data_IF_281272453327
#
_entry.id   IF_281272453327
#
_cell.length_a   1.000
_cell.length_b   1.000
_cell.length_c   1.000
_cell.angle_alpha   90.00
_cell.angle_beta   90.00
_cell.angle_gamma   90.00
#
_symmetry.space_group_name_H-M   'P 1'
#
loop_
_entity.id
_entity.type
_entity.pdbx_description
1 polymer ?
#
# COMPACT_ATOMS: atom_id res chain seq x y z
N UNK A 1 9.87 -34.71 -1.29
CA UNK A 1 8.86 -33.82 -2.53
C UNK A 1 7.65 -32.74 -1.67
N UNK A 2 6.87 -33.52 -0.59
CA UNK A 2 6.48 -32.98 0.33
C UNK A 2 6.81 -31.83 1.30
N UNK A 3 8.13 -32.29 2.09
CA UNK A 3 8.85 -31.59 2.69
C UNK A 3 9.60 -30.05 2.72
N UNK A 4 9.69 -30.57 1.73
CA UNK A 4 10.67 -29.21 0.32
C UNK A 4 9.35 -28.06 -0.51
N UNK A 5 7.89 -28.45 -0.48
CA UNK A 5 6.88 -27.69 -0.61
C UNK A 5 6.50 -27.30 0.83
N UNK A 6 6.36 -27.76 1.58
CA UNK A 6 6.34 -27.11 2.70
C UNK A 6 7.27 -26.29 2.98
N UNK A 7 8.49 -26.25 3.02
CA UNK A 7 9.40 -25.54 3.22
C UNK A 7 9.43 -24.29 2.35
N UNK A 8 8.79 -24.65 0.91
CA UNK A 8 8.72 -23.33 0.00
C UNK A 8 7.17 -22.41 0.56
N UNK A 9 6.56 -22.89 1.01
CA UNK A 9 5.15 -22.35 1.40
C UNK A 9 5.50 -21.93 2.44
N UNK A 10 6.19 -22.36 3.53
CA UNK A 10 6.51 -21.16 4.87
C UNK A 10 7.28 -20.14 4.86
N UNK A 11 7.96 -19.72 3.32
CA UNK A 11 8.81 -18.87 2.89
C UNK A 11 7.67 -17.62 2.79
N UNK A 12 7.40 -17.19 4.02
CA UNK A 12 6.37 -16.01 4.41
C UNK A 12 5.64 -15.14 2.88
N UNK A 13 6.73 -14.46 2.39
CA UNK A 13 6.20 -13.51 1.41
C UNK A 13 5.18 -14.46 0.24
N UNK A 14 5.53 -15.83 0.04
CA UNK A 14 4.70 -16.48 -0.97
C UNK A 14 3.49 -17.02 -0.48
N UNK A 15 3.31 -17.06 0.37
CA UNK A 15 1.69 -17.65 1.55
C UNK A 15 0.53 -16.08 0.96
N UNK A 16 1.24 -14.69 1.33
CA UNK A 16 0.77 -13.12 1.34
C UNK A 16 0.05 -12.85 -0.21
N UNK A 17 1.50 -13.47 -0.94
CA UNK A 17 1.13 -12.98 -2.36
C UNK A 17 0.29 -13.98 -2.82
N UNK A 18 -0.03 -15.29 -2.52
CA UNK A 18 -0.75 -16.13 -3.08
C UNK A 18 -2.09 -16.30 -2.56
N UNK A 19 -2.57 -15.54 -1.11
CA UNK A 19 -3.36 -14.88 -0.56
C UNK A 19 -4.30 -13.44 -1.20
N UNK A 20 -3.44 -12.93 -1.49
CA UNK A 20 -3.54 -11.42 -2.32
C UNK A 20 -4.04 -11.80 -3.59
N UNK A 21 -3.78 -13.08 -4.39
CA UNK A 21 -4.17 -13.23 -5.96
C UNK A 21 -5.24 -14.19 -5.98
N UNK A 22 -5.50 -14.81 -4.83
CA UNK A 22 -6.43 -15.64 -4.59
C UNK A 22 -8.19 -14.85 -4.10
N UNK A 23 -7.57 -13.69 -3.19
CA UNK A 23 -8.69 -12.74 -2.89
C UNK A 23 -8.96 -11.78 -3.74
N UNK A 24 -8.22 -11.09 -4.34
CA UNK A 24 -8.56 -10.58 -5.83
C UNK A 24 -9.20 -10.59 -7.03
N UNK A 25 -8.68 -11.81 -7.28
CA UNK A 25 -9.41 -12.48 -8.39
C UNK A 25 -10.81 -12.96 -8.19
N UNK A 26 -10.70 -13.23 -7.01
CA UNK A 26 -12.68 -13.35 -6.12
C UNK A 26 -13.11 -12.19 -6.27
N UNK A 27 -12.84 -11.46 -6.13
CA UNK A 27 -13.61 -10.51 -5.45
C UNK A 27 -13.81 -9.64 -7.03
N UNK A 28 -13.06 -9.44 -7.91
CA UNK A 28 -13.19 -9.27 -9.21
C UNK A 28 -14.33 -9.95 -10.28
N UNK A 29 -14.47 -11.47 -9.86
CA UNK A 29 -15.11 -12.41 -10.20
C UNK A 29 -17.05 -12.21 -9.76
N UNK A 30 -17.02 -11.14 -8.10
CA UNK A 30 -18.04 -11.09 -7.56
C UNK A 30 -18.34 -9.91 -8.05
N UNK A 31 -18.07 -8.81 -8.46
CA UNK A 31 -18.29 -7.76 -8.99
C UNK A 31 -18.53 -7.43 -10.49
N UNK A 32 -17.97 -8.26 -11.42
CA UNK A 32 -18.23 -8.97 -12.13
C UNK A 32 -20.09 -9.64 -12.62
N UNK A 33 -19.64 -10.73 -11.34
CA UNK A 33 -21.55 -11.54 -11.53
C UNK A 33 -22.32 -10.42 -11.25
N UNK A 34 -22.16 -9.70 -9.86
CA UNK A 34 -22.92 -8.17 -9.82
C UNK A 34 -23.30 -7.40 -11.10
N UNK A 35 -22.38 -6.89 -11.77
CA UNK A 35 -22.73 -5.72 -12.92
C UNK A 35 -23.59 -6.98 -13.96
N UNK A 36 -22.90 -7.81 -14.51
CA UNK A 36 -23.30 -8.74 -15.12
C UNK A 36 -25.03 -9.34 -15.11
N UNK A 37 -25.26 -9.65 -13.92
CA UNK A 37 -26.64 -10.22 -13.53
C UNK A 37 -27.65 -9.08 -13.00
N UNK A 38 -27.22 -8.01 -12.43
CA UNK A 38 -28.24 -6.41 -11.50
C UNK A 38 -27.90 -5.73 -13.06
N UNK A 39 -26.88 -5.39 -13.14
CA UNK A 39 -26.53 -3.40 -14.01
C UNK A 39 -27.02 -3.64 -15.04
N UNK A 40 -26.38 -4.74 -16.36
CA UNK A 40 -26.61 -5.20 -17.28
C UNK A 40 -28.24 -5.37 -18.09
N UNK A 41 -29.25 -5.73 -17.26
CA UNK A 41 -30.17 -5.74 -17.46
C UNK A 41 -31.05 -4.73 -17.28
N UNK A 42 -30.35 -4.01 -16.14
CA UNK A 42 -31.38 -2.20 -16.12
C UNK A 42 -31.17 -1.40 -17.17
N UNK A 43 -29.27 -1.46 -17.52
CA UNK A 43 -29.17 -0.94 -18.75
C UNK A 43 -29.62 -1.17 -19.42
N UNK A 44 -29.78 -2.44 -19.92
CA UNK A 44 -30.93 -3.04 -21.49
C UNK A 44 -31.74 -2.58 -21.14
N UNK A 45 -32.87 -2.47 -20.12
CA UNK A 45 -34.15 -1.79 -19.98
C UNK A 45 -34.15 -0.88 -20.26
N UNK A 46 -33.39 -0.17 -19.59
CA UNK A 46 -33.40 1.55 -20.04
C UNK A 46 -32.69 2.33 -21.73
N UNK A 47 -31.90 1.39 -21.71
CA UNK A 47 -31.41 1.45 -23.71
C UNK A 47 -32.60 1.39 -25.00
N UNK A 48 -33.41 0.32 -24.29
CA UNK A 48 -34.20 0.45 -24.84
C UNK A 48 -33.90 -1.21 -25.70
N UNK A 49 -34.67 -2.31 -25.95
CA UNK A 49 -34.92 -3.97 -26.33
C UNK A 49 -33.83 -3.79 -27.07
N UNK A 50 -32.55 -4.77 -26.43
CA UNK A 50 -31.20 -5.16 -26.85
C UNK A 50 -30.21 -4.19 -27.02
N UNK A 51 -29.44 -4.90 -25.83
CA UNK A 51 -28.16 -3.83 -25.95
C UNK A 51 -27.26 -4.30 -26.50
N UNK A 52 -27.32 -5.70 -27.23
CA UNK A 52 -27.03 -5.64 -28.90
C UNK A 52 -27.42 -4.92 -30.10
N UNK A 53 -28.47 -3.84 -29.95
CA UNK A 53 -28.75 -3.21 -30.69
C UNK A 53 -28.26 -1.73 -30.89
N UNK A 54 -27.39 -1.35 -30.44
CA UNK A 54 -26.04 -0.06 -30.47
C UNK A 54 -24.93 -0.66 -31.19
N UNK A 55 -24.95 -2.33 -31.81
CA UNK A 55 -24.00 -2.73 -32.79
C UNK A 55 -24.43 -2.76 -34.35
N UNK A 56 -23.31 -1.90 -35.15
CA UNK A 56 -23.41 -1.88 -36.65
C UNK A 56 -22.78 -3.09 -36.86
N UNK A 57 -23.19 -3.59 -37.82
CA UNK A 57 -21.98 -4.81 -38.87
C UNK A 57 -21.56 -3.72 -40.24
N UNK A 58 -20.31 -4.20 -40.03
CA UNK A 58 -19.56 -3.55 -41.16
C UNK A 58 -19.44 -4.03 -42.30
N UNK A 59 -19.92 -5.72 -42.46
CA UNK A 59 -20.66 -6.48 -44.01
C UNK A 59 -21.54 -6.95 -43.34
N UNK A 60 -22.66 -6.81 -44.37
CA UNK A 60 -23.82 -7.98 -44.53
C UNK A 60 -23.53 -9.25 -44.79
N UNK A 61 -23.57 -10.05 -43.66
CA UNK A 61 -24.07 -11.53 -43.67
C UNK A 61 -22.42 -11.72 -43.38
N UNK A 62 -21.21 -10.98 -42.38
CA UNK A 62 -20.87 -11.80 -41.72
C UNK A 62 -20.64 -11.45 -39.85
N UNK A 63 -20.91 -12.38 -39.24
CA UNK A 63 -21.00 -12.58 -37.78
C UNK A 63 -20.08 -11.85 -37.03
N UNK A 64 -18.49 -12.23 -37.73
CA UNK A 64 -17.42 -12.02 -37.15
C UNK A 64 -16.73 -10.43 -37.28
N UNK A 65 -17.79 -9.67 -37.85
CA UNK A 65 -17.70 -8.24 -38.18
C UNK A 65 -18.77 -7.16 -37.00
N UNK A 66 -19.80 -8.26 -36.04
CA UNK A 66 -20.51 -7.20 -35.41
C UNK A 66 -19.48 -6.15 -34.75
N UNK A 67 -19.92 -4.93 -34.39
CA UNK A 67 -18.89 -4.39 -33.31
C UNK A 67 -20.54 -4.01 -32.38
N UNK A 68 -20.29 -5.08 -31.14
CA UNK A 68 -21.03 -4.24 -29.94
C UNK A 68 -20.49 -2.96 -28.90
N UNK A 69 -21.29 -2.05 -29.30
CA UNK A 69 -21.04 -0.43 -28.62
C UNK A 69 -21.48 -0.71 -27.09
N UNK A 70 -22.99 -1.88 -27.01
CA UNK A 70 -23.27 -1.65 -25.47
C UNK A 70 -22.80 -2.71 -24.73
N UNK A 71 -21.66 -3.94 -25.59
CA UNK A 71 -20.76 -4.38 -24.49
C UNK A 71 -19.44 -3.28 -24.43
N UNK A 72 -19.34 -2.68 -24.82
CA UNK A 72 -18.09 -1.68 -24.36
C UNK A 72 -18.64 -0.95 -23.36
N UNK A 73 -19.84 0.12 -23.62
CA UNK A 73 -20.40 0.88 -22.45
C UNK A 73 -20.68 0.10 -21.05
N UNK A 74 -21.04 -1.36 -21.65
CA UNK A 74 -21.16 -2.40 -20.25
C UNK A 74 -19.85 -2.31 -19.67
N UNK A 75 -19.00 -2.70 -20.56
CA UNK A 75 -17.55 -3.15 -19.88
C UNK A 75 -17.42 -1.82 -19.03
N UNK A 76 -17.40 -0.80 -19.39
CA UNK A 76 -17.31 0.66 -18.73
C UNK A 76 -17.46 1.18 -17.19
N UNK A 77 -18.81 0.55 -17.41
CA UNK A 77 -19.76 0.52 -16.14
C UNK A 77 -19.42 -0.63 -14.88
N UNK A 78 -19.00 -1.55 -15.41
CA UNK A 78 -18.50 -2.59 -14.63
C UNK A 78 -17.45 -2.10 -14.00
N UNK A 79 -16.41 -1.34 -14.70
CA UNK A 79 -15.12 -0.83 -14.76
C UNK A 79 -15.18 0.28 -13.39
N UNK A 80 -15.98 1.49 -13.78
CA UNK A 80 -16.37 2.45 -12.86
C UNK A 80 -16.70 2.08 -11.10
N UNK A 81 -17.97 1.18 -11.43
CA UNK A 81 -18.54 0.22 -10.45
C UNK A 81 -17.39 -0.76 -9.62
N UNK A 82 -16.63 -1.05 -9.87
CA UNK A 82 -15.30 -2.10 -9.64
C UNK A 82 -14.39 -1.40 -8.77
N UNK A 83 -13.76 -0.12 -9.45
CA UNK A 83 -13.49 1.03 -8.90
C UNK A 83 -13.79 1.78 -7.46
N UNK A 84 -15.31 1.93 -7.88
CA UNK A 84 -16.28 2.62 -7.02
C UNK A 84 -15.68 1.65 -5.09
N UNK A 85 -16.47 0.95 -5.83
CA UNK A 85 -16.54 -0.40 -4.67
C UNK A 85 -15.09 -1.17 -3.98
N UNK A 86 -13.35 -1.10 -4.56
CA UNK A 86 -12.48 -1.02 -4.25
C UNK A 86 -11.96 0.19 -3.48
N UNK A 87 -12.30 1.19 -3.83
CA UNK A 87 -11.82 2.56 -3.32
C UNK A 87 -12.69 3.24 -2.08
N UNK A 88 -13.95 2.61 -2.08
CA UNK A 88 -14.63 2.81 -1.31
C UNK A 88 -14.34 1.40 0.35
N UNK A 89 -13.96 0.60 -0.17
CA UNK A 89 -13.79 -0.33 0.64
C UNK A 89 -12.61 -0.70 1.21
N UNK A 90 -11.77 0.16 0.49
CA UNK A 90 -10.06 -0.01 0.92
C UNK A 90 -9.40 1.23 1.02
N UNK A 91 -9.77 2.37 -0.22
CA UNK A 91 -8.94 3.23 0.13
C UNK A 91 -9.54 4.35 1.17
N UNK A 92 -10.77 4.80 0.92
CA UNK A 92 -11.52 5.37 2.17
C UNK A 92 -10.96 5.41 3.09
N UNK A 93 -11.64 4.04 3.85
CA UNK A 93 -10.95 3.40 5.32
C UNK A 93 -8.98 3.86 5.42
N UNK A 94 -8.78 3.46 4.41
CA UNK A 94 -7.15 3.62 4.69
C UNK A 94 -6.78 5.05 4.52
N UNK A 95 -6.94 5.93 3.94
CA UNK A 95 -7.03 7.32 3.90
C UNK A 95 -7.30 7.66 5.19
N UNK A 96 -8.79 7.23 5.63
CA UNK A 96 -9.27 7.89 7.13
C UNK A 96 -8.25 7.55 8.12
N UNK A 97 -7.81 6.40 8.22
CA UNK A 97 -7.10 5.76 9.51
C UNK A 97 -5.87 6.47 9.02
N UNK A 98 -5.10 6.54 7.53
CA UNK A 98 -3.77 7.18 8.29
C UNK A 98 -4.01 9.16 8.52
N UNK A 99 -5.13 9.79 7.98
CA UNK A 99 -5.41 10.93 8.57
C UNK A 99 -5.65 10.84 10.06
N UNK A 100 -6.15 10.37 10.64
CA UNK A 100 -6.35 10.20 12.19
C UNK A 100 -4.69 9.34 13.12
N UNK A 101 -3.77 8.58 12.38
CA UNK A 101 -3.12 8.26 12.43
C UNK A 101 -1.88 9.58 12.61
N UNK A 102 -2.07 10.34 11.46
CA UNK A 102 -1.45 11.69 11.53
C UNK A 102 -1.21 12.49 12.02
N UNK A 103 -2.61 12.34 12.50
CA UNK A 103 -3.15 13.81 13.56
C UNK A 103 -2.94 13.24 14.80
N UNK A 104 -3.01 12.08 14.99
CA UNK A 104 -2.48 11.36 16.72
C UNK A 104 -0.85 11.64 16.63
N UNK A 105 0.21 11.09 16.04
CA UNK A 105 1.49 11.40 15.64
C UNK A 105 1.51 13.01 15.43
N UNK A 106 0.61 13.84 15.46
CA UNK A 106 1.43 15.03 15.44
C UNK A 106 0.96 15.85 17.43
N UNK A 107 0.97 15.25 17.84
CA UNK A 107 0.16 15.62 19.54
C UNK A 107 0.88 14.16 20.85
N UNK A 108 0.89 13.00 20.16
CA UNK A 108 1.59 12.20 20.75
C UNK A 108 2.64 11.32 20.01
N UNK A 109 3.77 11.67 20.79
CA UNK A 109 4.96 10.21 20.23
C UNK A 109 4.73 9.15 19.72
N UNK A 110 5.03 8.85 18.70
CA UNK A 110 4.72 7.45 17.55
C UNK A 110 4.29 6.40 18.66
N UNK A 111 3.58 5.45 18.96
CA UNK A 111 2.78 4.69 19.45
C UNK A 111 3.41 3.32 18.43
N UNK A 112 4.59 2.86 18.85
CA UNK A 112 5.30 1.62 17.49
C UNK A 112 4.50 1.11 16.55
N UNK A 113 3.85 0.94 15.52
CA UNK A 113 3.87 0.02 14.82
C UNK A 113 5.49 -0.87 15.02
N UNK A 114 5.10 -2.64 15.69
CA UNK A 114 5.94 -3.09 15.57
C UNK A 114 7.22 -2.55 14.02
N UNK A 115 8.18 -1.79 14.63
CA UNK A 115 9.26 -1.53 13.85
C UNK A 115 9.82 -2.64 13.65
N UNK A 116 10.09 -3.15 11.79
CA UNK A 116 10.84 -4.19 11.22
C UNK A 116 12.09 -4.08 12.55
N UNK A 117 12.56 -5.37 13.00
CA UNK A 117 13.28 -5.57 14.19
C UNK A 117 14.78 -5.13 13.72
N UNK A 118 14.96 -4.86 12.44
CA UNK A 118 16.24 -4.03 11.59
C UNK A 118 15.89 -2.32 12.34
N UNK A 119 14.80 -2.08 11.66
CA UNK A 119 14.28 -0.30 12.23
C UNK A 119 14.84 0.06 13.61
N UNK A 120 13.72 -0.97 14.28
CA UNK A 120 14.23 -0.92 15.60
C UNK A 120 15.82 -0.89 16.66
N UNK A 121 16.12 -2.02 15.82
CA UNK A 121 18.23 -2.00 16.09
C UNK A 121 18.71 -0.96 15.34
N UNK A 122 18.24 -0.34 14.21
CA UNK A 122 18.48 1.04 14.15
C UNK A 122 18.45 2.26 14.48
N UNK A 123 17.74 2.32 15.29
CA UNK A 123 17.09 3.35 16.28
C UNK A 123 17.72 3.15 17.85
N UNK A 124 18.06 1.99 18.12
CA UNK A 124 19.54 1.62 19.32
C UNK A 124 20.08 2.45 18.89
N UNK A 125 20.74 1.70 17.57
CA UNK A 125 22.24 1.96 17.33
C UNK A 125 22.30 3.59 17.27
N UNK A 126 21.44 3.95 16.82
CA UNK A 126 21.53 5.67 16.42
C UNK A 126 21.99 6.08 17.92
N UNK A 127 21.09 5.52 18.81
CA UNK A 127 20.95 6.56 20.12
C UNK A 127 22.43 5.97 21.03
N UNK A 128 22.81 4.98 20.92
CA UNK A 128 24.26 4.53 21.31
C UNK A 128 25.09 5.20 20.78
N UNK A 129 25.15 5.41 19.14
CA UNK A 129 25.94 6.52 18.40
C UNK A 129 26.10 7.85 19.26
N UNK A 130 24.98 8.18 19.31
CA UNK A 130 24.80 10.00 19.88
C UNK A 130 25.47 9.88 21.20
N UNK A 131 24.70 8.92 22.01
CA UNK A 131 26.08 9.10 23.35
C UNK A 131 27.21 8.88 23.23
N UNK A 132 27.44 8.16 22.45
CA UNK A 132 29.21 7.79 22.43
C UNK A 132 29.93 9.11 21.88
N UNK A 133 28.99 9.64 20.75
CA UNK A 133 29.67 11.32 19.95
C UNK A 133 29.25 12.55 21.46
N UNK A 134 28.67 12.18 22.61
CA UNK A 134 28.41 12.90 23.39
C UNK A 134 29.52 12.84 24.13
N UNK A 135 29.84 11.50 24.52
CA UNK A 135 30.97 11.34 25.80
C UNK A 135 32.40 11.61 25.27
N UNK A 136 32.59 11.74 23.99
CA UNK A 136 33.72 12.13 23.01
C UNK A 136 34.06 13.42 22.93
N UNK A 137 33.08 14.42 23.22
CA UNK A 137 32.24 15.96 23.27
C UNK A 137 33.34 16.21 24.52
N UNK A 138 32.86 15.80 25.61
CA UNK A 138 33.24 15.87 26.91
C UNK A 138 34.83 15.68 27.53
N UNK A 139 35.14 14.58 26.52
CA UNK A 139 36.63 13.99 27.19
C UNK A 139 37.64 15.30 26.21
N UNK A 140 36.87 15.84 25.25
CA UNK A 140 37.58 16.47 24.53
C UNK A 140 37.65 18.11 25.12
N UNK A 141 36.41 18.72 25.73
CA UNK A 141 36.69 19.59 26.67
C UNK A 141 37.39 19.31 27.95
N UNK A 142 37.66 18.65 28.64
CA UNK A 142 38.15 18.30 29.94
C UNK A 142 39.74 18.34 29.48
N UNK A 143 40.35 18.34 28.05
CA UNK A 143 41.16 17.89 27.99
C UNK A 143 41.91 19.82 27.59
N UNK A 144 40.71 19.67 27.29
CA UNK A 144 41.25 21.72 26.64
C UNK A 144 41.83 21.97 28.15
N UNK A 145 40.71 22.08 28.90
CA UNK A 145 40.47 22.67 30.69
C UNK A 145 41.65 22.44 31.28
N UNK A 146 42.64 20.98 31.24
CA UNK A 146 43.54 21.18 31.92
C UNK A 146 44.99 21.29 31.71
N UNK A 147 44.88 21.19 30.05
CA UNK A 147 45.68 22.26 28.93
C UNK A 147 46.15 23.76 29.13
N UNK A 148 44.63 24.45 29.79
CA UNK A 148 44.30 25.95 30.28
C UNK A 148 44.77 26.32 31.31
N UNK A 149 44.80 24.75 31.91
CA UNK A 149 45.14 24.68 33.55
C UNK A 149 46.60 25.42 33.80
N UNK A 150 47.45 24.30 33.03
CA UNK A 150 48.84 24.00 32.98
C UNK A 150 49.24 24.69 32.43
N UNK A 151 48.98 25.62 31.21
CA UNK A 151 49.70 26.69 30.82
C UNK A 151 49.62 28.63 31.58
N UNK A 152 48.50 28.00 32.42
CA UNK A 152 47.82 29.76 33.22
C UNK A 152 48.83 29.44 34.76
N UNK A 153 48.97 28.06 35.05
CA UNK A 153 50.59 27.83 36.06
C UNK A 153 51.27 28.35 35.90
N UNK A 154 52.19 27.92 34.23
CA UNK A 154 53.10 28.15 33.62
C UNK A 154 53.53 29.27 33.93
N UNK A 155 52.40 30.68 33.39
CA UNK A 155 53.08 32.11 33.68
C UNK A 155 52.44 32.74 35.24
N UNK A 156 52.19 31.89 36.06
CA UNK A 156 51.92 32.86 37.34
C UNK A 156 53.39 32.07 38.44
N UNK A 157 54.40 31.66 37.45
CA UNK A 157 55.36 31.34 38.31
C UNK A 157 56.71 32.58 37.84
#
# INVERSE_FOLDING_TARGET
>A
MLKGFKDFILRGNVIELAIAVVIGSAFTALVAAFTTNIINPVIAAAGGMNADGLGFRIWDNNPATFINFGAVLTALVTFVITAAVVYFIFVAPMNKINSLVKSRLATEEPEEEPLPADTALLAEIRDLLKEAAAHRSDRASDLDSTLDSELDSDRTR
#
